data_IF_217250159526
#
_entry.id   IF_217250159526
#
_cell.length_a   1.000
_cell.length_b   1.000
_cell.length_c   1.000
_cell.angle_alpha   90.00
_cell.angle_beta   90.00
_cell.angle_gamma   90.00
#
_symmetry.space_group_name_H-M   'P 1'
#
loop_
_entity.id
_entity.type
_entity.pdbx_description
1 polymer ?
#
# COMPACT_ATOMS: atom_id res chain seq x y z
N UNK A 1 -16.28 42.70 8.25
CA UNK A 1 -15.77 41.53 8.87
C UNK A 1 -14.83 40.50 7.72
N UNK A 2 -13.29 40.64 8.08
CA UNK A 2 -12.65 40.07 6.90
C UNK A 2 -12.59 38.50 7.48
N UNK A 3 -12.81 37.91 5.77
CA UNK A 3 -12.78 36.31 6.17
C UNK A 3 -11.67 36.06 5.83
N UNK A 4 -10.53 35.51 7.19
CA UNK A 4 -9.33 34.91 6.98
C UNK A 4 -9.37 33.34 6.46
N UNK A 5 -9.22 32.93 4.91
CA UNK A 5 -9.36 31.59 4.54
C UNK A 5 -7.96 30.96 4.76
N UNK A 6 -7.86 30.34 5.57
CA UNK A 6 -6.89 29.47 6.36
C UNK A 6 -6.27 28.50 5.28
N UNK A 7 -5.91 28.46 4.29
CA UNK A 7 -6.02 27.03 3.21
C UNK A 7 -4.58 26.47 4.38
N UNK A 8 -5.04 25.45 4.61
CA UNK A 8 -4.11 24.28 5.56
C UNK A 8 -3.71 23.14 4.09
N UNK A 9 -2.87 23.44 3.69
CA UNK A 9 -1.73 22.37 2.67
C UNK A 9 -1.11 21.99 3.59
N UNK A 10 -1.70 20.75 3.75
CA UNK A 10 -1.00 19.29 4.43
C UNK A 10 -0.03 19.11 3.35
N UNK A 11 1.21 19.67 3.09
CA UNK A 11 2.34 19.10 2.25
C UNK A 11 3.03 17.71 3.27
N UNK A 12 2.81 16.35 3.13
CA UNK A 12 3.50 15.40 3.76
C UNK A 12 4.56 15.32 2.79
N UNK A 13 6.12 15.87 2.98
CA UNK A 13 7.07 15.67 2.14
C UNK A 13 7.67 14.56 3.22
N UNK A 14 7.50 13.03 2.39
CA UNK A 14 8.36 12.11 2.78
C UNK A 14 9.53 11.96 2.14
N UNK A 15 10.42 12.60 2.21
CA UNK A 15 11.99 12.43 2.13
C UNK A 15 12.69 11.49 2.61
N UNK A 16 12.42 10.39 1.32
CA UNK A 16 13.55 9.34 1.26
C UNK A 16 14.81 9.74 1.17
N UNK A 17 15.84 9.75 1.99
CA UNK A 17 17.18 10.21 2.14
C UNK A 17 18.12 8.38 1.60
N UNK A 18 18.29 8.75 0.89
CA UNK A 18 19.08 7.29 0.33
C UNK A 18 20.57 8.07 0.41
N UNK A 19 21.36 7.19 1.87
CA UNK A 19 22.42 7.19 1.96
C UNK A 19 23.12 6.32 0.76
N UNK A 20 23.65 7.11 -0.47
CA UNK A 20 25.39 6.06 -0.94
C UNK A 20 26.25 6.29 -0.36
N UNK A 21 26.65 5.41 0.54
CA UNK A 21 28.09 4.80 0.90
C UNK A 21 28.91 4.30 -0.52
N UNK A 22 29.74 5.14 -0.79
CA UNK A 22 30.92 4.72 -1.63
C UNK A 22 32.04 4.40 -1.31
N UNK A 23 32.27 3.41 -1.60
CA UNK A 23 34.08 2.44 -1.25
C UNK A 23 34.76 2.45 -2.47
N UNK A 24 36.33 3.37 -2.88
CA UNK A 24 36.58 2.28 -3.84
C UNK A 24 37.89 1.75 -3.54
N UNK A 25 38.07 0.93 -4.55
CA UNK A 25 39.33 -0.27 -4.30
C UNK A 25 39.45 -0.75 -5.58
N UNK A 26 40.64 0.03 -6.38
CA UNK A 26 41.00 -0.69 -7.78
C UNK A 26 42.05 -2.24 -7.19
N UNK A 27 41.98 -3.36 -8.06
CA UNK A 27 43.41 -2.92 -8.98
C UNK A 27 43.57 -4.72 -9.75
N UNK A 28 43.21 -4.63 -11.06
CA UNK A 28 44.24 -5.22 -11.79
C UNK A 28 44.02 -7.15 -11.92
N UNK A 29 44.12 -7.57 -12.91
CA UNK A 29 44.80 -8.44 -13.49
C UNK A 29 44.39 -9.40 -14.19
N UNK A 30 44.10 -9.73 -15.57
CA UNK A 30 44.42 -10.83 -17.04
C UNK A 30 44.47 -12.08 -16.28
N UNK A 31 43.89 -12.87 -16.87
CA UNK A 31 44.34 -13.97 -18.27
C UNK A 31 43.10 -14.79 -18.81
N UNK A 32 43.55 -14.61 -20.24
CA UNK A 32 42.90 -15.41 -21.62
C UNK A 32 43.11 -16.73 -21.01
N UNK A 33 41.98 -17.48 -21.62
CA UNK A 33 42.29 -18.79 -22.72
C UNK A 33 40.83 -19.23 -23.02
N UNK A 34 40.55 -19.06 -24.43
CA UNK A 34 39.53 -19.53 -25.41
C UNK A 34 39.86 -21.18 -25.07
N UNK A 35 39.07 -22.14 -25.73
CA UNK A 35 38.53 -23.10 -26.30
C UNK A 35 37.15 -23.68 -26.32
N UNK A 36 36.15 -23.06 -27.10
CA UNK A 36 35.71 -24.09 -28.23
C UNK A 36 35.13 -25.46 -28.38
N UNK A 37 33.72 -25.90 -28.19
CA UNK A 37 33.54 -26.46 -29.46
C UNK A 37 32.44 -27.47 -28.76
N UNK A 38 31.47 -27.22 -29.26
CA UNK A 38 30.11 -28.28 -30.18
C UNK A 38 29.83 -29.52 -28.88
N UNK A 39 28.40 -29.92 -28.95
CA UNK A 39 27.21 -30.47 -29.38
C UNK A 39 26.32 -31.34 -28.99
N UNK A 40 24.87 -30.97 -29.29
CA UNK A 40 24.74 -32.25 -29.63
C UNK A 40 23.54 -33.10 -28.74
N UNK A 41 22.04 -32.40 -28.66
CA UNK A 41 21.03 -32.93 -28.81
C UNK A 41 20.21 -33.59 -27.60
N UNK A 42 19.25 -33.29 -27.42
CA UNK A 42 17.99 -33.88 -27.47
C UNK A 42 17.53 -35.15 -25.84
N UNK A 43 17.08 -34.60 -25.13
CA UNK A 43 15.37 -35.18 -25.17
C UNK A 43 14.85 -34.76 -24.14
N UNK A 44 13.57 -34.19 -24.09
CA UNK A 44 12.46 -34.68 -23.62
C UNK A 44 12.64 -34.77 -21.98
N UNK A 45 12.45 -33.84 -20.83
CA UNK A 45 11.17 -34.44 -20.17
C UNK A 45 10.32 -32.79 -19.59
N UNK A 46 9.66 -32.41 -19.60
CA UNK A 46 8.89 -31.54 -18.93
C UNK A 46 8.37 -31.99 -18.05
N UNK A 47 8.66 -30.85 -16.98
CA UNK A 47 7.85 -30.79 -15.43
C UNK A 47 8.42 -29.90 -14.58
N UNK A 48 7.40 -28.66 -14.89
CA UNK A 48 7.08 -28.40 -13.62
C UNK A 48 7.68 -27.80 -12.76
N UNK A 49 8.52 -26.64 -12.95
CA UNK A 49 8.83 -25.09 -11.83
C UNK A 49 7.65 -24.00 -11.86
N UNK A 50 6.51 -24.00 -12.05
CA UNK A 50 5.35 -23.01 -12.32
C UNK A 50 4.61 -23.50 -11.05
N UNK A 51 4.98 -24.10 -10.11
CA UNK A 51 4.33 -24.27 -8.94
C UNK A 51 5.00 -23.79 -7.94
N UNK A 52 6.01 -22.86 -7.44
CA UNK A 52 6.31 -22.06 -6.48
C UNK A 52 5.48 -20.65 -6.63
N UNK A 53 5.72 -20.06 -8.11
CA UNK A 53 5.55 -18.80 -8.01
C UNK A 53 3.74 -18.84 -8.03
N UNK A 54 3.54 -19.46 -8.12
CA UNK A 54 1.66 -19.39 -8.15
C UNK A 54 0.92 -19.67 -6.59
N UNK A 55 2.13 -20.48 -5.90
CA UNK A 55 1.45 -20.53 -4.60
C UNK A 55 1.44 -18.89 -3.61
N UNK A 56 2.77 -17.93 -4.25
CA UNK A 56 3.16 -17.32 -3.54
C UNK A 56 2.00 -16.23 -3.81
N UNK A 57 1.96 -15.87 -5.19
CA UNK A 57 0.88 -15.00 -6.01
C UNK A 57 -0.45 -15.22 -5.78
N UNK A 58 -0.67 -16.56 -5.19
CA UNK A 58 -2.19 -17.53 -4.46
C UNK A 58 -2.17 -16.29 -3.35
N UNK A 59 -1.18 -16.32 -2.12
CA UNK A 59 -1.26 -15.96 -0.84
C UNK A 59 -1.23 -14.14 -0.99
N UNK A 60 -0.46 -14.01 -1.27
CA UNK A 60 -0.30 -12.02 -1.34
C UNK A 60 -2.25 -12.03 -1.87
N UNK A 61 -2.46 -12.54 -2.86
CA UNK A 61 -4.11 -11.92 -4.11
C UNK A 61 -5.13 -12.54 -3.03
N UNK A 62 -4.93 -14.00 -1.98
CA UNK A 62 -6.01 -13.96 -0.99
C UNK A 62 -6.32 -12.71 0.19
N UNK A 63 -4.44 -12.54 0.69
CA UNK A 63 -4.32 -11.38 1.75
C UNK A 63 -5.24 -10.07 0.73
N UNK A 64 -5.20 -10.26 -0.50
CA UNK A 64 -5.78 -8.60 -0.96
C UNK A 64 -7.37 -8.74 -1.17
N UNK A 65 -7.30 -9.73 -1.25
CA UNK A 65 -9.23 -10.02 -1.44
C UNK A 65 -10.00 -9.75 -0.31
N UNK A 66 -9.06 -10.51 0.89
CA UNK A 66 -9.79 -10.95 2.07
C UNK A 66 -9.69 -9.25 2.57
N UNK A 67 -8.76 -8.71 2.71
CA UNK A 67 -8.89 -7.09 2.88
C UNK A 67 -9.43 -6.23 2.71
N UNK A 68 -9.56 -6.43 0.83
CA UNK A 68 -10.03 -5.10 -0.21
C UNK A 68 -11.92 -5.54 0.16
N UNK A 69 -12.23 -7.06 0.49
CA UNK A 69 -13.52 -6.93 1.43
C UNK A 69 -14.21 -6.63 2.54
N UNK A 70 -13.02 -6.59 3.23
CA UNK A 70 -13.22 -6.09 5.04
C UNK A 70 -13.07 -4.30 4.78
N UNK A 71 -12.08 -4.24 4.28
CA UNK A 71 -12.70 -2.31 3.98
C UNK A 71 -13.38 -2.01 3.43
N UNK A 72 -14.23 -2.06 2.51
CA UNK A 72 -14.97 -2.18 1.45
C UNK A 72 -16.57 -2.51 1.78
N UNK A 73 -16.93 -3.31 2.54
CA UNK A 73 -18.01 -3.70 3.85
C UNK A 73 -17.69 -2.31 4.88
N UNK A 74 -17.11 -2.66 5.29
CA UNK A 74 -16.97 -1.64 7.01
C UNK A 74 -17.15 0.36 5.80
N UNK A 75 -17.04 0.56 5.30
CA UNK A 75 -16.86 2.03 5.03
C UNK A 75 -18.29 2.50 4.59
N UNK A 76 -18.91 1.95 4.16
CA UNK A 76 -20.40 2.26 4.13
C UNK A 76 -20.75 2.95 5.81
N UNK A 77 -21.02 1.97 6.66
CA UNK A 77 -20.89 1.85 8.21
C UNK A 77 -20.29 2.82 8.52
N UNK A 78 -18.92 3.42 8.83
CA UNK A 78 -18.33 4.39 8.71
C UNK A 78 -18.11 5.69 8.31
N UNK A 79 -18.71 5.71 7.02
CA UNK A 79 -19.65 6.80 6.33
C UNK A 79 -20.58 7.28 7.36
N UNK A 80 -21.50 6.51 7.68
CA UNK A 80 -22.75 6.87 8.37
C UNK A 80 -22.88 6.71 10.16
N UNK A 81 -21.67 6.14 10.31
CA UNK A 81 -21.26 6.82 11.54
C UNK A 81 -20.56 8.26 11.68
N UNK A 82 -20.13 8.74 10.48
CA UNK A 82 -19.52 10.18 10.52
C UNK A 82 -20.62 10.58 10.41
N UNK A 83 -21.81 10.40 9.20
CA UNK A 83 -22.92 11.49 9.16
C UNK A 83 -23.72 11.46 10.02
N UNK A 84 -23.86 10.87 11.30
CA UNK A 84 -24.57 10.57 12.40
C UNK A 84 -24.06 11.59 13.76
N UNK A 85 -22.64 11.22 13.89
CA UNK A 85 -21.95 11.75 14.47
C UNK A 85 -21.86 13.41 14.23
N UNK A 86 -21.89 13.98 12.85
CA UNK A 86 -21.21 15.33 12.71
C UNK A 86 -21.97 16.62 13.04
N UNK A 87 -23.46 16.16 13.05
CA UNK A 87 -24.53 17.31 13.51
C UNK A 87 -24.25 17.91 14.96
N UNK A 88 -23.55 16.66 15.83
CA UNK A 88 -23.34 17.02 17.29
C UNK A 88 -21.83 17.85 17.19
N UNK A 89 -21.22 18.09 16.32
CA UNK A 89 -20.36 19.11 16.56
C UNK A 89 -20.71 20.80 16.00
N UNK A 90 -22.04 20.71 15.39
CA UNK A 90 -22.48 22.03 15.85
C UNK A 90 -21.79 23.27 14.78
N UNK A 91 -21.44 22.47 13.20
CA UNK A 91 -20.78 23.05 12.08
C UNK A 91 -19.14 23.76 12.69
N UNK A 92 -18.88 23.40 14.21
CA UNK A 92 -17.28 23.69 14.25
C UNK A 92 -16.09 22.47 13.35
N UNK A 93 -15.63 23.10 12.40
CA UNK A 93 -14.62 22.33 11.29
C UNK A 93 -13.73 21.79 11.99
N UNK A 94 -13.10 22.45 12.93
CA UNK A 94 -12.11 21.43 13.67
C UNK A 94 -12.76 20.29 14.43
N UNK A 95 -13.48 20.22 15.01
CA UNK A 95 -14.41 19.09 15.80
C UNK A 95 -14.57 18.43 14.51
N UNK A 96 -15.17 18.63 13.51
CA UNK A 96 -15.53 17.73 12.09
C UNK A 96 -14.24 16.92 12.00
N UNK A 97 -13.46 17.90 11.22
CA UNK A 97 -12.05 17.38 10.78
C UNK A 97 -11.36 15.95 12.02
N UNK A 98 -11.42 16.63 12.99
CA UNK A 98 -10.83 15.04 14.17
C UNK A 98 -12.33 14.22 14.10
N UNK A 99 -13.21 13.86 13.83
CA UNK A 99 -13.97 12.99 13.66
C UNK A 99 -13.91 12.42 12.39
N UNK A 100 -13.90 13.04 11.11
CA UNK A 100 -13.19 12.55 9.67
C UNK A 100 -11.73 11.53 10.04
N UNK A 101 -10.89 12.13 10.59
CA UNK A 101 -9.58 11.59 11.36
C UNK A 101 -9.57 9.66 11.99
N UNK A 102 -10.67 9.87 12.66
CA UNK A 102 -11.09 9.37 13.30
C UNK A 102 -11.47 8.09 13.03
N UNK A 103 -12.16 8.20 11.55
CA UNK A 103 -13.23 7.47 10.73
C UNK A 103 -12.46 6.97 9.83
N UNK A 104 -11.51 7.75 9.25
CA UNK A 104 -10.69 7.45 8.33
C UNK A 104 -9.25 6.54 8.75
N UNK A 105 -8.98 6.66 10.08
CA UNK A 105 -8.53 5.49 10.99
C UNK A 105 -8.73 4.12 10.90
N UNK A 106 -10.21 4.03 11.19
CA UNK A 106 -10.34 2.56 11.30
C UNK A 106 -10.05 1.79 9.90
N UNK A 107 -10.54 2.53 8.97
CA UNK A 107 -10.18 1.90 7.88
C UNK A 107 -8.40 1.87 7.20
N UNK A 108 -7.57 2.82 7.61
CA UNK A 108 -6.45 2.46 7.99
C UNK A 108 -5.91 1.36 8.97
N UNK A 109 -6.37 1.13 9.93
CA UNK A 109 -6.15 -0.36 10.77
C UNK A 109 -6.23 -1.83 9.94
N UNK A 110 -7.48 -1.83 9.18
CA UNK A 110 -7.71 -3.02 8.79
C UNK A 110 -6.61 -2.89 7.49
N UNK A 111 -6.42 -1.66 6.82
CA UNK A 111 -5.54 -1.84 5.62
C UNK A 111 -3.94 -2.48 6.33
N UNK A 112 -3.44 -1.64 7.53
CA UNK A 112 -1.97 -2.11 8.21
C UNK A 112 -1.97 -3.70 8.75
N UNK A 113 -3.08 -3.93 8.90
CA UNK A 113 -3.06 -5.41 9.24
C UNK A 113 -3.09 -6.63 8.24
N UNK A 114 -3.29 -6.18 6.69
CA UNK A 114 -3.53 -6.73 5.38
C UNK A 114 -1.94 -6.62 5.30
N UNK A 115 -1.55 -5.06 5.15
CA UNK A 115 0.03 -5.26 4.97
C UNK A 115 0.49 -6.00 5.39
N UNK A 116 0.94 -6.24 6.86
CA UNK A 116 1.45 -6.53 7.70
C UNK A 116 1.27 -8.11 7.12
N UNK A 117 0.21 -8.97 7.26
CA UNK A 117 0.04 -10.21 6.81
C UNK A 117 1.02 -10.49 5.46
N UNK A 118 0.66 -9.50 4.50
CA UNK A 118 1.81 -9.41 2.85
C UNK A 118 3.39 -9.46 3.79
N UNK A 119 3.92 -8.58 4.99
CA UNK A 119 4.93 -8.68 5.19
C UNK A 119 5.69 -10.07 5.76
N UNK A 120 4.84 -10.58 6.40
CA UNK A 120 4.52 -12.20 6.94
C UNK A 120 5.19 -13.37 6.36
N UNK A 121 4.23 -12.75 5.06
CA UNK A 121 4.54 -13.94 3.62
C UNK A 121 5.92 -13.64 2.94
N UNK A 122 6.07 -12.56 2.91
CA UNK A 122 7.58 -11.76 2.13
C UNK A 122 8.82 -12.98 3.28
N UNK A 123 8.52 -12.87 4.33
CA UNK A 123 10.06 -13.25 5.20
C UNK A 123 9.61 -14.58 5.25
N UNK A 124 8.60 -15.46 5.38
CA UNK A 124 8.20 -16.64 5.09
C UNK A 124 8.85 -17.38 3.60
N UNK A 125 8.65 -16.63 2.71
CA UNK A 125 9.05 -16.88 1.20
C UNK A 125 10.73 -16.36 1.30
N UNK A 126 11.10 -15.44 1.38
CA UNK A 126 12.18 -15.21 1.03
C UNK A 126 11.80 -13.84 -0.07
N UNK A 127 10.97 -13.79 -0.45
CA UNK A 127 10.10 -12.52 -1.62
C UNK A 127 11.17 -11.45 -1.65
N UNK A 128 11.13 -10.96 -2.94
CA UNK A 128 11.58 -9.38 -2.86
C UNK A 128 11.08 -8.16 -1.89
N UNK A 129 11.77 -7.67 -2.02
CA UNK A 129 10.61 -6.20 -1.68
C UNK A 129 10.25 -5.89 -2.63
N UNK A 130 10.52 -5.92 -4.10
CA UNK A 130 9.92 -5.26 -5.28
C UNK A 130 8.20 -6.02 -5.50
N UNK A 131 8.54 -7.43 -5.05
CA UNK A 131 7.07 -8.29 -5.06
C UNK A 131 6.12 -7.41 -3.62
N UNK A 132 6.58 -7.73 -2.80
CA UNK A 132 5.99 -7.21 -1.36
C UNK A 132 5.42 -5.77 -1.42
N UNK A 133 5.86 -4.89 -2.39
CA UNK A 133 5.90 -3.62 -2.09
C UNK A 133 4.73 -3.18 -3.23
N UNK A 134 4.68 -4.50 -4.40
CA UNK A 134 3.68 -3.80 -5.15
C UNK A 134 1.91 -4.58 -4.53
N UNK A 135 2.11 -5.79 -4.22
CA UNK A 135 1.14 -6.19 -3.52
C UNK A 135 0.23 -5.43 -2.39
N UNK A 136 1.64 -5.12 -1.66
CA UNK A 136 1.02 -3.81 -0.45
C UNK A 136 0.72 -2.35 -1.20
N UNK A 137 1.18 -2.02 -2.29
CA UNK A 137 0.37 -0.74 -2.98
C UNK A 137 -0.68 -1.08 -3.71
N UNK A 138 -1.17 -2.17 -3.94
CA UNK A 138 -2.88 -2.35 -4.50
C UNK A 138 -3.77 -2.15 -3.23
N UNK A 139 -3.20 -2.83 -1.87
CA UNK A 139 -4.02 -2.55 -0.80
C UNK A 139 -4.23 -1.40 -0.28
N UNK A 140 -3.37 -0.46 -0.41
CA UNK A 140 -3.18 0.94 -0.19
C UNK A 140 -3.97 1.82 -1.25
N UNK A 141 -4.08 1.20 -2.47
CA UNK A 141 -4.73 2.21 -3.37
C UNK A 141 -6.43 1.49 -3.12
N UNK A 142 -6.91 0.76 -2.52
CA UNK A 142 -8.25 0.22 -1.98
C UNK A 142 -8.35 1.06 -0.99
N UNK A 143 -7.46 1.15 0.09
CA UNK A 143 -7.77 2.37 1.11
C UNK A 143 -7.59 3.51 0.70
N UNK A 144 -7.15 4.04 -0.17
CA UNK A 144 -7.05 5.30 -0.36
C UNK A 144 -8.73 5.48 -0.92
N UNK A 145 -9.05 5.50 -1.85
CA UNK A 145 -10.39 4.99 -2.51
C UNK A 145 -11.69 4.94 -1.43
N UNK A 146 -11.37 4.30 -0.23
CA UNK A 146 -12.54 3.97 0.58
C UNK A 146 -12.56 4.91 1.58
N UNK A 147 -11.24 5.85 1.97
CA UNK A 147 -10.83 6.99 2.78
C UNK A 147 -11.09 8.09 2.09
N UNK A 148 -11.39 7.99 0.83
CA UNK A 148 -11.85 9.34 0.30
C UNK A 148 -13.71 9.61 0.24
N UNK A 149 -14.38 8.75 0.23
CA UNK A 149 -15.63 8.26 0.90
C UNK A 149 -16.04 9.19 2.30
N UNK A 150 -15.46 9.03 3.14
CA UNK A 150 -15.15 9.81 4.35
C UNK A 150 -14.62 11.10 4.33
N UNK A 151 -14.10 10.88 3.31
CA UNK A 151 -13.70 12.62 3.48
C UNK A 151 -14.89 13.82 2.62
N UNK A 152 -15.44 12.97 1.25
CA UNK A 152 -16.20 13.31 0.62
C UNK A 152 -17.62 14.07 1.47
N UNK A 153 -17.96 12.81 2.64
CA UNK A 153 -18.95 13.07 3.87
C UNK A 153 -18.92 14.52 4.17
N UNK A 154 -17.24 14.59 5.04
CA UNK A 154 -16.75 15.37 5.84
C UNK A 154 -16.87 16.83 4.55
N UNK A 155 -16.40 17.01 3.41
CA UNK A 155 -16.48 18.12 2.89
C UNK A 155 -17.94 18.52 2.53
N UNK A 156 -19.22 17.67 2.60
CA UNK A 156 -20.31 17.79 2.37
C UNK A 156 -21.05 18.87 3.40
N UNK A 157 -20.94 17.84 4.60
CA UNK A 157 -21.15 19.07 5.59
C UNK A 157 -20.56 20.07 5.97
N UNK A 158 -19.25 19.99 5.61
CA UNK A 158 -18.12 21.44 5.94
C UNK A 158 -18.68 22.07 5.35
N UNK A 159 -18.54 22.04 4.00
CA UNK A 159 -19.62 23.34 3.09
C UNK A 159 -20.81 23.48 2.90
N UNK A 160 -21.63 22.40 4.00
CA UNK A 160 -23.24 23.08 3.53
C UNK A 160 -23.84 22.46 2.12
N UNK A 161 -23.24 21.53 1.45
CA UNK A 161 -23.40 20.69 0.26
C UNK A 161 -23.95 19.71 0.37
#
# INVERSE_FOLDING_TARGET
>A
MKKKIVALLLASSMALSLSACGGSGSDSSSSKSDTKTEETAKSDTSSDDSSADQSEETTYQSILDEYTQKITEVTPGVVDEFNTEAPEKNGDVNALAELCNAKVEKLATICNEGVSKMAEIKLKNGDSDDTYNEWAGKLQEVYTTQAQQVQDAYTSVATGQ
#
